data_IF_889091746272
#
_entry.id   IF_889091746272
#
_cell.length_a   1.000
_cell.length_b   1.000
_cell.length_c   1.000
_cell.angle_alpha   90.00
_cell.angle_beta   90.00
_cell.angle_gamma   90.00
#
_symmetry.space_group_name_H-M   'P 1'
#
loop_
_entity.id
_entity.type
_entity.pdbx_description
1 polymer ?
#
# COMPACT_ATOMS: atom_id res chain seq x y z
N UNK A 1 -20.92 -21.63 5.88
CA UNK A 1 -20.61 -20.63 4.91
C UNK A 1 -19.54 -20.93 3.91
N UNK A 2 -18.74 -21.22 3.04
CA UNK A 2 -17.25 -21.02 2.34
C UNK A 2 -16.77 -20.18 2.18
N UNK A 3 -15.05 -20.57 2.93
CA UNK A 3 -14.32 -19.68 3.20
C UNK A 3 -13.02 -19.64 2.21
N UNK A 4 -12.48 -18.74 1.83
CA UNK A 4 -10.94 -18.78 1.54
C UNK A 4 -10.27 -19.07 2.82
N UNK A 5 -9.84 -20.18 2.54
CA UNK A 5 -8.88 -20.38 4.06
C UNK A 5 -7.45 -20.30 3.70
N UNK A 6 -7.16 -19.49 4.14
CA UNK A 6 -5.48 -18.71 4.02
C UNK A 6 -4.80 -19.56 5.68
N UNK A 7 -5.38 -20.24 6.23
CA UNK A 7 -4.55 -20.78 7.36
C UNK A 7 -3.46 -21.72 7.31
N UNK A 8 -2.82 -22.11 6.38
CA UNK A 8 -1.72 -22.69 6.19
C UNK A 8 -0.66 -21.88 6.21
N UNK A 9 -0.92 -20.03 6.17
CA UNK A 9 0.09 -19.11 6.96
C UNK A 9 0.45 -19.14 8.03
N UNK A 10 -0.50 -20.18 8.87
CA UNK A 10 0.01 -19.58 10.28
C UNK A 10 1.04 -19.65 10.38
N UNK A 11 2.05 -19.63 11.49
CA UNK A 11 3.58 -19.84 11.98
C UNK A 11 3.43 -20.80 12.83
N UNK A 12 4.03 -22.30 12.50
CA UNK A 12 4.56 -22.68 13.51
C UNK A 12 5.17 -21.78 14.90
N UNK A 13 6.23 -20.49 14.50
CA UNK A 13 6.57 -19.81 15.50
C UNK A 13 5.96 -18.65 15.43
N UNK A 14 5.73 -17.97 16.67
CA UNK A 14 5.60 -16.81 17.37
C UNK A 14 7.01 -16.13 17.22
N UNK A 15 6.93 -14.35 16.88
CA UNK A 15 8.47 -13.61 17.13
C UNK A 15 7.67 -13.01 18.77
N UNK A 16 8.66 -13.78 19.80
CA UNK A 16 8.10 -13.87 21.34
C UNK A 16 9.57 -12.64 21.71
N UNK A 17 10.22 -12.48 21.03
CA UNK A 17 11.59 -11.72 21.35
C UNK A 17 10.79 -10.06 20.51
N UNK A 18 11.01 -8.79 21.08
CA UNK A 18 11.37 -7.21 20.50
C UNK A 18 12.30 -7.81 19.51
N UNK A 19 11.98 -7.18 18.28
CA UNK A 19 13.37 -6.61 17.31
C UNK A 19 13.90 -5.27 17.60
N UNK A 20 15.02 -5.90 17.57
CA UNK A 20 16.02 -4.76 18.02
C UNK A 20 16.52 -4.37 16.41
N UNK A 21 17.03 -2.87 16.12
CA UNK A 21 17.82 -2.38 15.06
C UNK A 21 16.67 -1.57 14.14
N UNK A 22 17.13 -1.62 12.51
CA UNK A 22 16.59 -0.77 11.97
C UNK A 22 15.12 -1.00 11.75
N UNK A 23 14.49 -2.11 11.64
CA UNK A 23 13.28 -2.56 11.04
C UNK A 23 12.04 -1.98 11.99
N UNK A 24 12.46 -2.28 13.58
CA UNK A 24 11.35 -1.42 14.60
C UNK A 24 11.71 -0.09 14.83
N UNK A 25 11.83 0.75 13.97
CA UNK A 25 11.87 2.13 13.81
C UNK A 25 10.44 2.87 14.61
N UNK A 26 10.72 3.74 15.62
CA UNK A 26 9.79 4.72 15.88
C UNK A 26 9.61 6.16 14.79
N UNK A 27 8.97 7.28 15.39
CA UNK A 27 8.95 8.49 14.70
C UNK A 27 10.13 9.54 14.87
N UNK A 28 10.94 9.11 16.26
CA UNK A 28 11.99 10.24 16.07
C UNK A 28 13.51 9.32 16.11
N UNK A 29 13.02 8.31 15.22
CA UNK A 29 14.25 7.83 14.84
C UNK A 29 14.37 7.59 13.24
N UNK A 30 13.26 8.19 12.58
CA UNK A 30 13.30 8.48 10.87
C UNK A 30 13.59 10.02 10.84
N UNK A 31 14.45 10.14 10.46
CA UNK A 31 14.80 11.48 9.59
C UNK A 31 13.55 11.18 8.22
N UNK A 32 12.83 12.10 8.20
CA UNK A 32 11.66 12.15 6.72
C UNK A 32 12.34 12.47 5.50
N UNK A 33 13.38 13.17 5.47
CA UNK A 33 14.06 13.69 4.33
C UNK A 33 15.15 12.42 3.72
N UNK A 34 15.72 11.87 4.20
CA UNK A 34 15.92 10.37 4.50
C UNK A 34 15.14 9.52 3.58
N UNK A 35 13.67 9.96 3.36
CA UNK A 35 12.84 9.12 2.04
C UNK A 35 12.82 9.79 0.85
N UNK A 36 13.03 11.01 0.68
CA UNK A 36 13.13 11.82 -0.32
C UNK A 36 14.38 11.45 -1.17
N UNK A 37 13.83 11.01 -2.42
CA UNK A 37 14.71 11.06 -3.84
C UNK A 37 14.38 11.93 -5.04
N UNK A 38 15.69 12.63 -4.77
CA UNK A 38 15.17 14.28 -6.28
C UNK A 38 15.43 13.63 -7.30
N UNK A 39 14.79 14.17 -8.32
CA UNK A 39 15.35 13.45 -10.04
C UNK A 39 16.08 14.60 -10.16
N UNK A 40 17.02 13.69 -10.62
CA UNK A 40 18.37 14.84 -10.85
C UNK A 40 18.09 14.83 -12.64
N UNK A 41 19.04 16.35 -13.22
CA UNK A 41 19.14 16.40 -14.07
C UNK A 41 18.94 15.86 -15.83
N UNK A 42 19.97 14.84 -15.61
CA UNK A 42 20.49 13.45 -16.31
C UNK A 42 19.53 12.57 -16.50
N UNK A 43 18.82 11.98 -14.90
CA UNK A 43 17.32 11.64 -15.20
C UNK A 43 16.26 11.84 -16.03
N UNK A 44 16.04 13.34 -15.32
CA UNK A 44 14.80 14.22 -15.78
C UNK A 44 15.09 14.19 -17.62
N UNK A 45 15.92 14.32 -17.83
CA UNK A 45 16.65 14.34 -19.57
C UNK A 45 15.71 13.16 -20.19
N UNK A 46 16.03 11.92 -19.65
CA UNK A 46 16.28 10.65 -19.76
C UNK A 46 14.60 10.72 -19.86
N UNK A 47 13.65 10.54 -18.96
CA UNK A 47 12.60 11.26 -18.83
C UNK A 47 11.78 12.11 -20.01
N UNK A 48 12.13 12.97 -20.08
CA UNK A 48 11.33 13.59 -21.17
C UNK A 48 11.78 12.88 -22.30
N UNK A 49 12.96 12.04 -22.53
CA UNK A 49 13.08 11.28 -24.47
C UNK A 49 12.18 10.17 -23.76
N UNK A 50 12.42 9.64 -22.96
CA UNK A 50 10.89 8.59 -22.81
C UNK A 50 9.19 9.00 -23.87
N UNK A 51 8.98 9.83 -23.03
CA UNK A 51 7.84 11.16 -22.96
C UNK A 51 8.03 11.23 -25.12
N UNK A 52 8.78 11.34 -25.47
CA UNK A 52 8.95 11.67 -26.95
C UNK A 52 8.97 10.89 -27.69
N UNK A 53 9.70 9.38 -27.00
CA UNK A 53 9.48 8.38 -27.72
C UNK A 53 7.78 7.31 -27.89
N UNK A 54 7.25 7.87 -26.83
CA UNK A 54 6.10 7.29 -26.41
C UNK A 54 4.83 8.19 -27.18
N UNK A 55 5.22 9.58 -27.45
CA UNK A 55 4.28 10.15 -27.93
C UNK A 55 4.46 9.89 -29.87
N UNK A 56 5.65 9.80 -30.37
CA UNK A 56 6.01 9.12 -31.83
C UNK A 56 5.34 7.60 -32.00
N UNK A 57 5.48 6.46 -31.18
CA UNK A 57 5.22 5.44 -31.20
C UNK A 57 4.17 5.12 -30.00
N UNK A 58 2.73 5.10 -30.35
CA UNK A 58 1.65 4.96 -29.71
C UNK A 58 1.89 3.32 -29.72
N UNK A 59 1.62 2.89 -28.20
CA UNK A 59 1.51 1.83 -27.42
C UNK A 59 0.88 1.68 -26.27
N UNK A 60 -0.43 0.80 -26.14
CA UNK A 60 -1.14 0.93 -24.60
C UNK A 60 -0.06 0.92 -23.42
N UNK A 61 -0.27 1.74 -22.71
CA UNK A 61 0.64 1.89 -21.13
C UNK A 61 1.23 0.26 -20.94
N UNK A 62 0.03 -0.29 -20.80
CA UNK A 62 0.00 -1.76 -20.44
C UNK A 62 1.03 -2.60 -20.66
N UNK A 63 1.42 -2.20 -22.01
CA UNK A 63 2.43 -3.22 -22.99
C UNK A 63 3.57 -2.41 -23.29
N UNK A 64 3.46 -1.19 -22.49
CA UNK A 64 5.17 -0.81 -22.33
C UNK A 64 6.21 -1.28 -20.99
N UNK A 65 7.31 -1.70 -21.73
CA UNK A 65 8.12 -2.41 -20.86
C UNK A 65 9.56 -1.41 -20.74
N UNK A 66 9.57 -1.09 -19.29
CA UNK A 66 11.41 -0.54 -19.17
C UNK A 66 12.29 -0.99 -19.97
N UNK A 67 12.42 -2.16 -20.21
CA UNK A 67 13.86 -2.41 -21.09
C UNK A 67 13.78 -2.35 -22.56
N UNK A 68 12.66 -1.41 -22.89
CA UNK A 68 12.38 -0.56 -24.18
C UNK A 68 12.85 0.49 -24.52
N UNK A 69 13.57 0.84 -23.41
CA UNK A 69 13.91 2.58 -23.15
C UNK A 69 15.50 2.56 -23.00
N UNK A 70 16.41 3.28 -23.18
CA UNK A 70 17.91 3.88 -22.46
C UNK A 70 17.32 4.89 -21.53
N UNK A 71 17.55 4.27 -20.35
CA UNK A 71 17.33 5.26 -19.04
C UNK A 71 18.25 4.73 -18.46
N UNK A 72 19.71 4.92 -18.23
CA UNK A 72 20.74 4.09 -17.41
C UNK A 72 20.25 5.11 -15.79
N UNK A 73 20.27 6.37 -15.94
CA UNK A 73 20.60 7.57 -14.77
C UNK A 73 18.87 7.33 -13.96
N UNK A 74 17.57 6.98 -14.98
CA UNK A 74 16.36 6.35 -14.51
C UNK A 74 16.40 5.12 -13.60
N UNK A 75 17.18 4.52 -14.22
CA UNK A 75 17.07 2.84 -13.23
C UNK A 75 18.09 3.39 -12.22
N UNK A 76 19.19 3.97 -12.10
CA UNK A 76 20.03 3.96 -11.46
C UNK A 76 18.81 4.39 -10.19
N UNK A 77 18.41 5.90 -10.22
CA UNK A 77 17.88 6.42 -9.41
C UNK A 77 16.39 5.08 -9.18
N UNK A 78 16.23 4.68 -9.57
CA UNK A 78 14.81 3.49 -9.64
C UNK A 78 15.58 2.63 -8.26
N UNK A 79 16.86 2.29 -8.92
CA UNK A 79 17.32 1.29 -7.84
C UNK A 79 18.07 1.69 -6.19
N UNK A 80 17.95 3.31 -6.49
CA UNK A 80 18.13 4.05 -4.83
C UNK A 80 16.42 3.57 -4.16
N UNK A 81 15.52 4.49 -5.18
CA UNK A 81 13.69 4.12 -4.58
C UNK A 81 13.61 2.43 -3.88
N UNK A 82 14.01 1.27 -4.68
CA UNK A 82 13.99 -0.16 -4.18
C UNK A 82 14.81 -0.46 -2.82
N UNK A 83 15.99 0.74 -3.21
CA UNK A 83 16.98 -0.18 -1.51
C UNK A 83 16.05 0.46 -0.30
N UNK A 84 15.35 1.56 -0.77
CA UNK A 84 14.93 2.06 0.86
C UNK A 84 13.33 2.15 1.05
N UNK A 85 13.00 0.95 -0.07
CA UNK A 85 11.79 0.04 0.36
C UNK A 85 12.03 -0.93 0.73
N UNK A 86 13.43 -1.76 0.35
CA UNK A 86 14.17 -2.89 0.95
C UNK A 86 14.25 -2.24 2.47
N UNK A 87 15.27 -1.40 2.50
CA UNK A 87 16.18 -1.04 3.58
C UNK A 87 14.72 -0.53 4.78
N UNK A 88 15.03 -0.03 5.98
CA UNK A 88 14.06 0.72 6.48
C UNK A 88 14.25 2.09 6.82
N UNK A 89 13.45 2.79 6.52
CA UNK A 89 12.19 3.33 7.37
C UNK A 89 11.30 1.85 6.02
N UNK A 90 11.36 1.92 4.58
CA UNK A 90 10.58 1.13 3.95
C UNK A 90 9.55 2.02 3.07
N UNK A 91 10.09 3.26 3.01
CA UNK A 91 9.56 4.44 2.58
C UNK A 91 10.32 5.19 1.54
N UNK A 92 10.09 5.38 0.67
CA UNK A 92 10.49 6.54 -0.65
C UNK A 92 9.66 7.29 -1.66
N UNK A 93 9.50 8.39 -1.00
CA UNK A 93 9.08 9.62 -2.33
C UNK A 93 10.03 10.76 -3.31
N UNK A 94 9.43 10.44 -4.75
CA UNK A 94 10.05 10.91 -5.71
C UNK A 94 10.07 12.20 -5.68
N UNK A 95 10.58 12.61 -5.38
CA UNK A 95 10.44 14.84 -6.08
C UNK A 95 10.73 15.52 -6.65
N UNK A 96 10.41 15.90 -7.84
CA UNK A 96 8.97 15.73 -8.53
C UNK A 96 8.77 15.47 -10.13
N UNK A 97 7.96 14.32 -10.64
CA UNK A 97 7.82 14.62 -11.87
C UNK A 97 7.51 16.08 -12.24
N UNK A 98 8.26 16.42 -14.02
CA UNK A 98 7.83 17.93 -14.33
C UNK A 98 6.09 17.87 -15.21
N UNK A 99 5.48 17.69 -14.04
CA UNK A 99 3.57 17.60 -14.20
C UNK A 99 3.44 19.20 -14.99
N UNK A 100 3.91 19.69 -15.19
CA UNK A 100 3.49 21.27 -15.88
C UNK A 100 4.01 20.74 -17.24
N UNK A 101 5.11 19.67 -18.00
CA UNK A 101 5.73 19.15 -19.35
C UNK A 101 4.54 18.74 -19.73
N UNK A 102 3.86 17.38 -19.01
CA UNK A 102 3.50 16.06 -18.96
C UNK A 102 1.85 16.67 -19.42
N UNK A 103 1.54 15.87 -20.45
CA UNK A 103 0.14 15.35 -20.54
C UNK A 103 -0.25 14.60 -19.29
N UNK A 104 -1.61 14.22 -18.17
CA UNK A 104 -1.69 13.12 -17.52
C UNK A 104 -1.29 11.61 -17.70
N UNK A 105 -1.99 11.46 -19.33
CA UNK A 105 -1.47 10.04 -19.92
C UNK A 105 0.12 9.67 -19.70
N UNK A 106 0.28 10.67 -20.38
CA UNK A 106 2.04 10.55 -20.10
C UNK A 106 2.79 10.55 -18.65
N UNK A 107 2.46 11.10 -17.79
CA UNK A 107 2.72 11.01 -16.43
C UNK A 107 2.09 9.43 -15.97
N UNK A 108 1.72 8.79 -16.42
CA UNK A 108 0.85 7.43 -16.32
C UNK A 108 1.76 6.44 -17.05
N UNK A 109 2.00 6.98 -18.00
CA UNK A 109 3.31 5.76 -18.79
C UNK A 109 4.34 6.17 -18.20
N UNK A 110 4.89 7.26 -17.81
CA UNK A 110 6.34 6.93 -16.97
C UNK A 110 6.31 6.25 -15.54
N UNK A 111 4.96 6.76 -14.49
CA UNK A 111 4.55 5.99 -13.66
C UNK A 111 5.12 4.34 -13.55
N UNK A 112 3.90 3.83 -15.05
CA UNK A 112 3.62 2.44 -15.25
C UNK A 112 5.14 1.92 -15.59
N UNK A 113 5.82 2.80 -16.28
CA UNK A 113 7.44 2.36 -16.62
C UNK A 113 8.09 2.11 -15.92
N UNK A 114 8.55 3.30 -15.14
CA UNK A 114 8.95 3.24 -13.76
C UNK A 114 9.37 2.20 -12.89
N UNK A 115 7.58 2.28 -12.61
CA UNK A 115 7.25 1.33 -11.04
C UNK A 115 7.67 -0.44 -11.57
N UNK A 116 8.25 -0.76 -12.68
CA UNK A 116 8.67 -1.73 -13.13
C UNK A 116 10.40 -2.07 -12.49
N UNK A 117 10.53 -1.10 -12.36
CA UNK A 117 11.80 -1.39 -11.55
C UNK A 117 11.52 -1.55 -9.43
N UNK A 118 10.55 -1.41 -9.18
CA UNK A 118 10.31 -1.73 -8.12
C UNK A 118 10.06 -3.32 -7.79
N UNK A 119 9.09 -3.38 -8.64
CA UNK A 119 8.59 -4.98 -9.23
C UNK A 119 7.48 -5.04 -10.21
N UNK A 120 7.65 -6.37 -10.53
CA UNK A 120 6.51 -6.55 -11.25
C UNK A 120 4.99 -5.89 -11.44
N UNK A 121 4.28 -4.93 -12.01
CA UNK A 121 3.25 -4.50 -11.53
C UNK A 121 2.15 -5.25 -11.97
N UNK A 122 1.39 -5.28 -10.93
CA UNK A 122 -0.12 -6.43 -10.86
C UNK A 122 -1.68 -5.81 -11.16
N UNK A 123 -2.75 -6.88 -11.18
CA UNK A 123 -3.85 -6.06 -10.80
C UNK A 123 -4.27 -5.83 -9.37
N UNK A 124 -5.17 -5.16 -9.30
CA UNK A 124 -5.41 -4.16 -8.28
C UNK A 124 -6.93 -4.69 -8.02
N UNK A 125 -7.80 -4.93 -8.80
CA UNK A 125 -9.18 -5.55 -9.04
C UNK A 125 -9.63 -7.00 -9.56
N UNK A 126 -10.33 -7.80 -8.92
CA UNK A 126 -11.00 -8.60 -9.98
C UNK A 126 -11.46 -8.29 -11.48
N UNK A 127 -11.53 -7.15 -11.56
CA UNK A 127 -12.03 -6.94 -13.26
C UNK A 127 -10.19 -6.41 -13.97
N UNK A 128 -9.10 -6.77 -13.35
CA UNK A 128 -7.80 -6.58 -13.52
C UNK A 128 -7.53 -5.51 -13.84
N UNK A 129 -8.34 -4.34 -13.29
CA UNK A 129 -7.80 -3.18 -13.14
C UNK A 129 -6.41 -3.11 -12.40
N UNK A 130 -4.82 -2.72 -13.49
CA UNK A 130 -3.58 -2.29 -12.71
C UNK A 130 -3.21 -0.79 -12.67
N UNK A 131 -3.65 -0.32 -13.38
CA UNK A 131 -3.83 1.35 -12.99
C UNK A 131 -4.99 2.12 -12.83
N UNK A 132 -4.63 2.24 -10.90
CA UNK A 132 -5.91 2.21 -10.23
C UNK A 132 -6.12 4.07 -10.18
N UNK A 133 -7.13 4.84 -10.29
CA UNK A 133 -7.44 6.13 -10.28
C UNK A 133 -8.09 6.47 -9.01
N UNK A 134 -6.94 6.93 -7.58
CA UNK A 134 -8.14 7.09 -6.58
C UNK A 134 -8.09 8.64 -6.54
N UNK A 135 -9.27 8.65 -6.50
CA UNK A 135 -10.59 10.15 -6.75
C UNK A 135 -11.65 9.86 -6.04
N UNK A 136 -12.49 10.61 -5.80
CA UNK A 136 -13.82 10.72 -5.18
C UNK A 136 -14.38 10.92 -6.62
N UNK A 137 -15.47 9.33 -6.72
CA UNK A 137 -16.16 9.38 -7.65
C UNK A 137 -17.78 9.76 -7.87
N UNK A 138 -17.97 10.68 -6.42
CA UNK A 138 -19.46 10.35 -5.98
C UNK A 138 -20.00 9.15 -6.09
N UNK A 139 -20.05 7.97 -5.77
CA UNK A 139 -20.12 6.64 -5.47
C UNK A 139 -20.99 6.94 -4.22
N UNK A 140 -22.49 6.23 -4.41
CA UNK A 140 -22.88 6.08 -3.24
C UNK A 140 -22.15 5.00 -2.27
N UNK A 141 -22.06 4.92 -0.87
CA UNK A 141 -21.43 3.69 -0.04
C UNK A 141 -22.24 2.25 -0.07
N UNK A 142 -22.02 2.02 -0.86
CA UNK A 142 -22.78 0.15 -1.28
C UNK A 142 -21.53 -0.46 -0.73
N UNK A 143 -21.69 -2.01 -0.83
CA UNK A 143 -21.01 -3.16 -0.54
C UNK A 143 -19.89 -3.19 -1.53
N UNK A 144 -18.38 -3.61 -1.38
CA UNK A 144 -17.75 -3.41 -2.46
C UNK A 144 -16.89 -1.90 -2.74
N UNK A 145 -17.57 -0.67 -1.84
CA UNK A 145 -16.92 0.30 -2.55
C UNK A 145 -15.79 0.46 -1.81
N UNK A 146 -14.66 0.65 -2.04
CA UNK A 146 -13.52 1.01 -1.89
C UNK A 146 -12.85 2.02 -1.18
N UNK A 147 -13.08 2.25 0.40
CA UNK A 147 -12.18 3.26 0.98
C UNK A 147 -11.60 4.44 0.13
N UNK A 148 -10.80 4.26 -0.86
CA UNK A 148 -10.12 5.15 -1.67
C UNK A 148 -10.94 6.10 -2.20
N UNK A 149 -12.00 5.18 -2.99
CA UNK A 149 -13.24 6.64 -3.41
C UNK A 149 -14.55 7.27 -2.67
N UNK A 150 -13.58 7.37 -1.14
CA UNK A 150 -14.69 7.95 -0.03
C UNK A 150 -13.24 9.25 0.70
N UNK A 151 -13.90 10.36 0.82
CA UNK A 151 -13.29 10.99 1.78
C UNK A 151 -12.72 11.10 2.94
N UNK A 152 -13.13 9.76 3.61
CA UNK A 152 -13.08 9.14 4.92
C UNK A 152 -11.84 9.10 5.15
N UNK A 153 -11.15 9.07 6.48
CA UNK A 153 -10.40 8.72 7.56
C UNK A 153 -9.92 7.19 6.68
N UNK A 154 -8.26 6.87 6.29
CA UNK A 154 -7.92 5.70 5.99
C UNK A 154 -7.24 4.97 7.32
N UNK A 155 -7.70 4.52 8.31
CA UNK A 155 -7.19 3.63 9.37
C UNK A 155 -5.88 3.09 8.77
N UNK A 156 -4.81 3.11 10.07
CA UNK A 156 -3.40 2.45 9.42
C UNK A 156 -3.46 0.56 8.87
N UNK A 157 -3.05 0.27 7.60
CA UNK A 157 -3.05 -0.65 7.13
C UNK A 157 -2.46 -1.35 5.95
N UNK A 158 -2.48 -2.30 6.01
CA UNK A 158 -1.96 -3.26 4.00
C UNK A 158 -2.67 -3.09 3.22
N UNK A 159 -2.32 -3.03 1.95
CA UNK A 159 -3.59 -2.79 1.10
C UNK A 159 -3.51 -4.56 0.87
N UNK A 160 -4.74 -4.90 0.37
CA UNK A 160 -5.09 -6.05 0.01
C UNK A 160 -4.67 -7.06 1.16
N UNK A 161 -4.88 -6.13 2.13
CA UNK A 161 -4.80 -7.49 3.56
C UNK A 161 -5.56 -9.03 3.63
N UNK A 162 -6.39 -8.96 2.23
CA UNK A 162 -7.42 -10.64 2.91
C UNK A 162 -7.09 -10.91 1.61
N UNK A 163 -6.13 -10.95 0.29
CA UNK A 163 -5.69 -11.83 -0.78
C UNK A 163 -5.03 -13.15 -0.62
N UNK A 164 -4.84 -13.63 -1.57
CA UNK A 164 -3.87 -14.58 -1.63
C UNK A 164 -2.01 -14.27 -1.41
N UNK A 165 -1.85 -13.85 -2.36
CA UNK A 165 -0.27 -12.82 -2.68
C UNK A 165 -0.80 -11.16 -2.42
N UNK A 166 -0.12 -10.99 -1.05
CA UNK A 166 0.01 -9.24 -0.70
C UNK A 166 1.16 -8.95 -2.11
N UNK A 167 0.28 -7.39 -2.82
CA UNK A 167 1.24 -6.65 -3.34
C UNK A 167 2.15 -6.83 -2.34
N UNK A 168 3.73 -6.70 -2.50
CA UNK A 168 5.08 -5.90 -1.69
C UNK A 168 5.36 -4.93 -1.72
N UNK A 169 4.82 -4.43 -2.55
CA UNK A 169 4.88 -2.62 -2.65
C UNK A 169 3.60 -1.67 -3.47
N UNK A 170 3.37 -0.42 -2.93
CA UNK A 170 2.22 0.18 -3.42
C UNK A 170 2.94 1.27 -3.78
N UNK A 171 2.93 1.90 -4.78
CA UNK A 171 3.13 2.96 -5.55
C UNK A 171 1.78 3.84 -5.57
N UNK A 172 2.30 5.52 -5.77
CA UNK A 172 0.85 6.35 -5.70
C UNK A 172 1.80 8.10 -6.55
N UNK A 173 1.22 7.77 -7.39
CA UNK A 173 1.58 9.15 -8.10
C UNK A 173 0.36 10.24 -7.78
N UNK A 174 1.02 11.80 -7.34
CA UNK A 174 0.04 12.05 -7.33
C UNK A 174 -0.41 13.31 -8.01
N UNK A 175 -1.31 13.43 -9.26
CA UNK A 175 -1.61 14.02 -10.04
C UNK A 175 -2.16 15.59 -9.82
N UNK A 176 -2.98 15.41 -8.58
CA UNK A 176 -3.99 16.49 -7.97
C UNK A 176 -3.91 16.73 -6.42
N UNK A 177 -2.88 17.35 -5.86
CA UNK A 177 -3.53 17.02 -4.56
C UNK A 177 -5.21 17.74 -3.57
N UNK A 178 -5.33 16.83 -2.46
CA UNK A 178 -6.40 17.42 -2.32
C UNK A 178 -6.57 18.62 -1.47
N UNK A 179 -7.53 19.81 -1.49
CA UNK A 179 -7.31 21.18 -1.36
C UNK A 179 -7.12 21.12 0.41
N UNK A 180 -7.36 20.30 1.25
CA UNK A 180 -6.99 20.33 2.68
C UNK A 180 -6.88 18.93 2.89
N UNK A 181 -5.44 18.50 3.47
CA UNK A 181 -5.87 17.02 4.44
C UNK A 181 -5.37 16.18 3.44
N UNK A 182 -5.43 14.83 3.53
CA UNK A 182 -4.83 13.97 2.72
C UNK A 182 -3.15 13.43 2.89
N UNK A 183 -2.27 13.70 3.96
CA UNK A 183 -1.71 13.56 4.50
C UNK A 183 -1.47 12.14 4.90
N UNK A 184 -0.04 11.60 4.27
CA UNK A 184 -0.13 10.34 5.07
C UNK A 184 0.73 9.77 5.68
N UNK A 185 0.63 8.92 6.66
CA UNK A 185 1.31 8.56 8.13
C UNK A 185 1.75 7.29 7.57
N UNK A 186 2.88 6.95 8.28
CA UNK A 186 3.91 5.40 8.46
C UNK A 186 3.88 5.26 9.35
N UNK A 187 4.01 3.84 10.02
CA UNK A 187 4.33 2.68 10.41
C UNK A 187 4.91 1.93 10.84
N UNK A 188 6.15 1.29 11.64
CA UNK A 188 6.68 -0.04 11.40
C UNK A 188 5.63 -0.85 11.98
N UNK A 189 5.44 -1.92 11.25
CA UNK A 189 4.57 -3.23 11.81
C UNK A 189 5.68 -4.08 12.78
N UNK A 190 6.83 -4.16 12.61
CA UNK A 190 7.87 -4.67 13.88
C UNK A 190 7.55 -4.07 14.77
N UNK A 191 7.05 -2.50 15.13
CA UNK A 191 7.28 -1.50 16.06
C UNK A 191 5.92 -1.70 16.51
N UNK A 192 4.44 -1.82 16.08
CA UNK A 192 3.29 -2.37 16.12
C UNK A 192 3.35 -3.60 17.02
N UNK A 193 4.42 -4.62 16.20
CA UNK A 193 4.30 -5.71 17.12
C UNK A 193 5.11 -5.89 18.28
N UNK A 194 6.53 -4.99 18.45
CA UNK A 194 6.75 -4.69 19.56
C UNK A 194 5.71 -4.55 20.75
N UNK A 195 4.99 -3.54 20.71
CA UNK A 195 4.41 -2.75 21.74
C UNK A 195 2.93 -3.42 21.59
N UNK A 196 2.55 -4.39 20.78
CA UNK A 196 1.51 -5.10 21.13
C UNK A 196 2.10 -6.56 22.09
N UNK A 197 3.52 -6.71 21.90
CA UNK A 197 4.63 -7.96 22.46
C UNK A 197 4.49 -7.30 24.47
N UNK A 198 4.49 -6.44 24.25
CA UNK A 198 5.10 -5.72 25.47
C UNK A 198 3.50 -5.53 26.39
N UNK A 199 2.77 -4.71 25.88
CA UNK A 199 1.45 -4.41 26.75
C UNK A 199 0.58 -5.51 26.49
N UNK A 200 0.38 -6.08 25.52
CA UNK A 200 -0.90 -6.54 25.14
C UNK A 200 -0.64 -8.27 24.69
N UNK A 201 0.45 -9.06 24.96
CA UNK A 201 0.80 -10.43 24.85
C UNK A 201 -0.17 -11.67 24.30
N UNK A 202 -1.56 -11.22 25.05
CA UNK A 202 -2.24 -12.17 24.88
C UNK A 202 -2.93 -12.21 23.30
N UNK A 203 -3.29 -10.68 23.27
CA UNK A 203 -4.12 -10.16 22.59
C UNK A 203 -3.27 -10.40 20.96
N UNK A 204 -2.13 -10.23 21.15
CA UNK A 204 -0.58 -10.49 20.34
C UNK A 204 -0.62 -11.90 19.67
N UNK A 205 -0.95 -12.98 21.05
CA UNK A 205 -1.10 -14.48 20.94
C UNK A 205 -2.39 -14.95 19.71
N UNK A 206 -3.70 -14.29 19.71
CA UNK A 206 -4.68 -14.14 18.94
C UNK A 206 -4.39 -13.56 17.75
N UNK A 207 -3.65 -12.96 17.48
CA UNK A 207 -3.50 -12.34 15.98
C UNK A 207 -2.43 -13.06 15.25
N UNK A 208 -1.57 -14.19 15.82
CA UNK A 208 -1.07 -14.85 15.15
C UNK A 208 -2.08 -16.57 14.69
N UNK A 209 -3.16 -16.16 15.47
CA UNK A 209 -4.52 -17.32 14.68
C UNK A 209 -5.18 -16.70 13.38
N UNK A 210 -5.72 -17.60 12.81
CA UNK A 210 -6.44 -17.01 12.12
C UNK A 210 -7.85 -16.22 11.93
N UNK A 211 -8.15 -15.33 11.53
CA UNK A 211 -9.62 -14.41 11.89
C UNK A 211 -10.05 -14.29 10.67
N UNK A 212 -11.26 -13.72 10.16
CA UNK A 212 -12.04 -13.61 9.25
C UNK A 212 -11.66 -11.76 8.59
N UNK A 213 -11.56 -11.99 7.30
CA UNK A 213 -11.26 -10.62 6.37
C UNK A 213 -12.42 -10.29 5.25
N UNK A 214 -13.16 -9.39 5.25
CA UNK A 214 -13.49 -9.19 4.28
C UNK A 214 -12.93 -9.16 2.99
N UNK A 215 -13.44 -9.99 1.37
CA UNK A 215 -13.02 -9.85 0.49
C UNK A 215 -13.30 -8.61 -0.40
N UNK A 216 -14.30 -8.02 0.56
CA UNK A 216 -14.34 -6.48 -0.27
C UNK A 216 -15.29 -6.78 -1.73
N UNK A 217 -16.14 -7.95 -2.25
CA UNK A 217 -16.76 -8.22 -3.56
C UNK A 217 -15.05 -8.49 -4.74
N UNK A 218 -14.10 -8.52 -4.51
CA UNK A 218 -13.31 -8.34 -5.19
C UNK A 218 -12.72 -9.58 -5.68
N UNK A 219 -13.73 -10.98 -6.08
CA UNK A 219 -14.25 -12.31 -6.35
C UNK A 219 -15.17 -12.61 -7.64
N UNK A 220 -14.67 -13.50 -8.18
CA UNK A 220 -15.57 -14.09 -8.83
C UNK A 220 -17.12 -14.43 -8.05
N UNK A 221 -18.36 -14.27 -8.97
CA UNK A 221 -19.85 -14.18 -8.41
C UNK A 221 -19.50 -16.17 -7.55
N UNK A 222 -20.06 -15.90 -6.71
CA UNK A 222 -19.86 -17.23 -5.80
C UNK A 222 -19.00 -17.63 -5.34
N UNK A 223 -17.92 -16.99 -5.20
CA UNK A 223 -16.73 -17.42 -4.66
C UNK A 223 -17.05 -17.12 -3.32
N UNK A 224 -16.17 -17.35 -2.42
CA UNK A 224 -16.05 -17.61 -0.55
C UNK A 224 -16.23 -15.85 -0.37
N UNK A 225 -16.95 -15.30 0.13
CA UNK A 225 -16.94 -13.65 0.64
C UNK A 225 -15.86 -13.09 1.39
N UNK A 226 -15.70 -13.65 2.25
CA UNK A 226 -14.36 -14.08 3.46
C UNK A 226 -13.31 -14.62 2.95
N UNK A 227 -12.09 -14.30 3.57
CA UNK A 227 -10.65 -14.75 3.69
C UNK A 227 -10.86 -14.85 5.42
N UNK A 228 -10.18 -16.21 5.42
CA UNK A 228 -9.16 -16.87 7.41
C UNK A 228 -7.92 -16.85 7.01
N UNK A 229 -7.48 -15.67 7.29
CA UNK A 229 -5.70 -15.94 7.79
C UNK A 229 -5.62 -14.91 8.85
N UNK A 230 -4.02 -15.45 9.68
CA UNK A 230 -3.31 -14.42 10.83
C UNK A 230 -3.27 -13.39 10.09
N UNK A 231 -3.47 -12.20 11.36
CA UNK A 231 -2.82 -11.21 11.06
C UNK A 231 -0.91 -10.83 11.06
N UNK A 232 -0.29 -11.57 11.91
CA UNK A 232 1.26 -11.97 11.94
C UNK A 232 1.37 -13.14 11.72
N UNK A 233 2.42 -13.42 11.07
CA UNK A 233 3.24 -14.59 10.48
C UNK A 233 4.64 -14.64 10.99
N UNK A 234 5.56 -15.56 11.67
CA UNK A 234 6.66 -15.45 11.11
C UNK A 234 7.78 -16.26 10.25
N UNK A 235 8.38 -16.56 9.88
CA UNK A 235 8.78 -17.27 9.07
C UNK A 235 9.94 -18.00 9.45
N UNK A 236 10.86 -17.49 10.78
CA UNK A 236 12.40 -17.51 11.42
C UNK A 236 13.40 -16.20 10.84
N UNK A 237 12.60 -15.58 10.38
CA UNK A 237 13.62 -14.68 8.89
C UNK A 237 12.83 -13.27 9.29
N UNK A 238 11.64 -13.39 9.02
CA UNK A 238 10.52 -11.84 8.49
C UNK A 238 9.30 -11.79 9.54
N UNK A 239 8.87 -11.03 9.54
CA UNK A 239 7.52 -10.63 9.81
C UNK A 239 6.52 -10.52 8.57
N UNK A 240 5.82 -10.89 9.03
CA UNK A 240 4.73 -10.87 8.10
C UNK A 240 3.42 -10.66 7.64
N UNK A 241 2.81 -9.94 7.72
CA UNK A 241 1.90 -9.05 7.97
C UNK A 241 0.33 -8.99 7.46
N UNK A 242 -0.53 -9.02 7.62
CA UNK A 242 -1.89 -8.12 7.60
C UNK A 242 -2.59 -7.37 8.30
N UNK A 243 -2.54 -6.12 8.06
CA UNK A 243 -3.19 -5.56 8.84
C UNK A 243 -4.01 -4.90 8.27
N UNK A 244 -5.70 -4.50 8.95
CA UNK A 244 -6.43 -3.67 8.29
C UNK A 244 -7.52 -3.70 9.52
N UNK A 245 -7.46 -3.29 10.76
CA UNK A 245 -8.59 -3.52 11.55
C UNK A 245 -10.29 -3.31 10.79
N UNK A 246 -10.19 -2.61 10.32
CA UNK A 246 -11.60 -2.39 9.73
C UNK A 246 -12.65 -3.94 8.57
N UNK A 247 -11.23 -4.30 7.48
CA UNK A 247 -11.69 -5.64 7.47
C UNK A 247 -11.93 -6.90 8.20
N UNK A 248 -11.15 -6.79 9.33
CA UNK A 248 -11.53 -8.04 10.38
C UNK A 248 -12.77 -7.42 11.03
N UNK A 249 -13.38 -6.92 10.95
CA UNK A 249 -14.68 -6.56 12.01
C UNK A 249 -15.53 -6.21 10.81
N UNK A 250 -15.55 -5.67 9.39
CA UNK A 250 -16.54 -5.97 8.57
C UNK A 250 -16.54 -7.73 7.81
N UNK A 251 -15.38 -8.17 8.06
CA UNK A 251 -15.33 -9.68 7.94
C UNK A 251 -16.29 -10.83 8.98
N UNK A 252 -16.38 -10.42 10.12
CA UNK A 252 -17.52 -11.21 11.04
C UNK A 252 -18.73 -10.57 10.71
N UNK A 253 -19.09 -9.66 10.00
CA UNK A 253 -20.43 -9.17 9.80
C UNK A 253 -21.02 -9.87 8.62
N UNK A 254 -20.19 -10.29 7.26
CA UNK A 254 -20.12 -10.53 6.10
C UNK A 254 -19.88 -11.72 6.02
N UNK A 255 -19.42 -12.51 7.16
CA UNK A 255 -19.44 -13.93 7.58
C UNK A 255 -20.73 -14.56 8.55
N UNK A 256 -21.63 -13.59 8.63
CA UNK A 256 -22.61 -13.62 10.02
C UNK A 256 -22.53 -14.24 11.29
N UNK A 257 -21.09 -14.20 11.24
CA UNK A 257 -20.49 -14.56 12.34
C UNK A 257 -20.37 -13.83 13.50
N UNK A 258 -20.45 -14.25 15.07
CA UNK A 258 -20.24 -13.72 15.78
C UNK A 258 -18.82 -13.88 16.38
N UNK A 259 -18.29 -12.32 16.48
CA UNK A 259 -16.62 -12.30 16.95
C UNK A 259 -16.40 -12.80 18.10
N UNK A 260 -15.34 -13.37 18.65
CA UNK A 260 -15.76 -13.76 19.88
C UNK A 260 -14.76 -12.44 20.56
N UNK A 261 -14.78 -12.37 21.83
CA UNK A 261 -14.10 -11.73 22.73
C UNK A 261 -12.21 -11.28 22.97
N UNK A 262 -11.99 -12.06 23.05
CA UNK A 262 -10.40 -12.53 22.49
C UNK A 262 -9.77 -12.01 21.01
N UNK A 263 -10.80 -12.09 19.88
CA UNK A 263 -10.62 -11.78 18.99
C UNK A 263 -11.04 -9.90 18.87
N UNK A 264 -11.93 -9.46 19.65
CA UNK A 264 -12.57 -8.20 19.67
C UNK A 264 -11.17 -7.30 20.22
N UNK A 265 -10.87 -7.49 21.29
CA UNK A 265 -9.85 -7.53 22.15
C UNK A 265 -8.70 -7.32 21.73
N UNK A 266 -8.27 -8.27 20.74
CA UNK A 266 -6.82 -8.14 20.10
C UNK A 266 -7.31 -7.25 19.10
N UNK A 267 -8.07 -6.85 18.18
CA UNK A 267 -8.62 -5.98 17.06
C UNK A 267 -8.03 -3.99 17.65
N UNK A 268 -8.73 -4.61 18.89
CA UNK A 268 -9.11 -2.92 19.46
C UNK A 268 -7.27 -2.50 19.91
N UNK A 269 -6.67 -3.36 20.57
CA UNK A 269 -5.38 -3.34 20.93
C UNK A 269 -4.07 -3.10 19.75
N UNK A 270 -4.23 -3.40 18.69
CA UNK A 270 -3.68 -3.30 17.60
C UNK A 270 -3.63 -1.78 17.07
N UNK A 271 -5.48 -1.54 16.75
CA UNK A 271 -6.27 0.14 16.58
C UNK A 271 -5.39 0.56 17.60
N UNK A 272 -5.46 0.60 19.13
CA UNK A 272 -4.85 1.52 20.14
C UNK A 272 -3.21 1.66 19.50
N UNK A 273 -2.27 0.32 19.75
CA UNK A 273 -0.94 0.53 19.13
C UNK A 273 -0.68 1.38 18.41
N UNK A 274 -1.16 0.85 17.33
CA UNK A 274 -1.21 1.96 15.72
C UNK A 274 -1.20 3.30 15.32
N UNK A 275 -2.43 3.59 16.29
CA UNK A 275 -2.86 5.40 16.75
C UNK A 275 -1.59 6.18 17.60
N UNK A 276 -0.67 5.41 18.28
CA UNK A 276 -0.12 6.13 19.15
C UNK A 276 0.82 6.98 18.24
N UNK A 277 1.15 8.33 18.11
CA UNK A 277 1.93 9.52 17.56
C UNK A 277 3.18 8.89 17.74
N UNK A 278 3.95 8.73 18.79
CA UNK A 278 5.52 8.50 18.85
C UNK A 278 5.80 7.29 17.53
N UNK A 279 5.14 6.30 16.97
CA UNK A 279 5.40 5.13 16.18
C UNK A 279 4.92 5.34 15.05
N UNK A 280 4.49 6.45 14.46
CA UNK A 280 4.38 6.98 12.76
C UNK A 280 4.85 8.49 12.72
N UNK A 281 5.11 8.64 11.38
CA UNK A 281 5.72 10.16 10.75
C UNK A 281 4.90 10.00 9.54
N UNK A 282 4.47 11.59 8.95
CA UNK A 282 4.32 12.19 7.98
C UNK A 282 5.01 12.21 6.63
N UNK A 283 4.62 12.18 5.53
CA UNK A 283 4.93 12.68 4.29
C UNK A 283 4.83 13.27 3.64
N UNK A 284 4.65 14.43 3.17
CA UNK A 284 4.10 15.05 1.79
C UNK A 284 3.54 14.48 0.85
N UNK A 285 2.46 14.50 0.23
CA UNK A 285 1.76 14.06 -0.94
C UNK A 285 1.79 15.22 -1.63
N UNK A 286 2.51 16.13 -2.71
CA UNK A 286 2.22 17.22 -3.23
C UNK A 286 2.15 16.92 -4.82
N UNK A 287 1.97 17.74 -5.85
CA UNK A 287 1.43 17.15 -7.24
C UNK A 287 2.81 16.90 -7.76
N UNK A 288 3.19 15.72 -8.25
CA UNK A 288 3.95 15.26 -8.98
C UNK A 288 5.24 14.34 -8.46
N UNK A 289 4.98 14.33 -7.08
CA UNK A 289 5.40 13.38 -5.95
C UNK A 289 5.25 11.78 -5.95
N UNK A 290 6.18 11.02 -6.53
CA UNK A 290 5.58 9.32 -6.59
C UNK A 290 5.91 8.60 -5.26
N UNK A 291 5.21 8.45 -4.15
CA UNK A 291 5.33 7.82 -3.23
C UNK A 291 5.37 6.34 -3.15
N UNK A 292 6.27 5.48 -3.31
CA UNK A 292 6.10 3.75 -2.81
C UNK A 292 6.71 3.54 -1.55
N UNK A 293 5.77 2.61 -0.81
CA UNK A 293 6.21 1.83 -0.11
C UNK A 293 6.29 0.10 0.40
N UNK A 294 6.62 -0.40 1.48
CA UNK A 294 6.86 -1.65 1.50
C UNK A 294 5.29 -2.18 2.12
N UNK A 295 4.66 -2.64 1.28
CA UNK A 295 3.12 -2.81 1.96
C UNK A 295 3.26 -4.22 2.94
N UNK A 296 4.49 -4.87 3.17
CA UNK A 296 4.63 -5.89 4.23
C UNK A 296 5.77 -5.71 5.51
N UNK A 297 5.86 -4.36 5.05
CA UNK A 297 6.86 -4.28 6.69
C UNK A 297 6.17 -2.97 7.48
N UNK A 298 5.46 -2.31 6.42
CA UNK A 298 4.80 -0.81 6.82
C UNK A 298 3.10 -0.95 7.21
N UNK A 299 2.80 0.19 7.89
CA UNK A 299 1.18 0.25 7.56
C UNK A 299 0.94 1.55 7.82
N UNK A 300 0.53 2.20 6.44
CA UNK A 300 0.18 3.28 5.88
C UNK A 300 -1.62 4.19 6.24
N UNK A 301 -1.91 5.22 6.37
CA UNK A 301 -3.06 5.76 6.66
C UNK A 301 -3.09 6.93 5.74
N UNK A 302 -4.13 7.43 5.68
CA UNK A 302 -4.64 8.77 5.06
C UNK A 302 -5.52 9.51 5.76
N UNK A 303 -5.33 10.63 6.39
CA UNK A 303 -6.50 11.66 6.85
C UNK A 303 -7.36 11.74 6.14
N UNK A 304 -8.41 12.08 7.02
CA UNK A 304 -9.50 13.19 5.73
C UNK A 304 -9.25 14.14 4.94
N UNK A 305 -10.05 14.06 3.57
CA UNK A 305 -9.32 15.20 2.94
C UNK A 305 -10.84 15.94 3.11
N UNK A 306 -10.35 17.02 2.10
CA UNK A 306 -11.71 18.19 1.95
C UNK A 306 -11.22 18.30 -0.05
N UNK A 307 -11.90 18.36 -0.76
CA UNK A 307 -11.92 17.89 -2.14
C UNK A 307 -11.99 19.96 -2.85
N UNK A 308 -11.19 20.27 -3.57
CA UNK A 308 -11.65 21.31 -4.28
C UNK A 308 -12.84 21.46 -4.64
N UNK A 309 -13.91 22.34 -4.06
CA UNK A 309 -15.39 22.45 -4.86
C UNK A 309 -14.95 22.27 -6.61
N UNK A 310 -14.00 23.04 -7.35
CA UNK A 310 -13.66 22.67 -8.71
C UNK A 310 -13.40 21.84 -9.06
N UNK A 311 -14.62 20.88 -10.16
CA UNK A 311 -14.16 19.66 -10.41
C UNK A 311 -12.96 18.96 -11.18
N UNK A 312 -12.24 20.10 -11.59
CA UNK A 312 -11.12 20.06 -12.38
C UNK A 312 -10.11 20.25 -11.50
N UNK A 313 -9.99 20.42 -10.53
CA UNK A 313 -9.24 20.55 -9.33
C UNK A 313 -9.74 19.61 -8.06
N UNK A 314 -10.31 18.73 -7.70
CA UNK A 314 -10.54 17.75 -7.34
C UNK A 314 -9.35 16.80 -7.04
N UNK A 315 -9.29 16.13 -5.79
CA UNK A 315 -8.24 15.27 -5.78
C UNK A 315 -8.09 14.09 -6.43
N UNK A 316 -6.90 13.97 -7.39
CA UNK A 316 -6.68 12.60 -8.13
C UNK A 316 -5.43 12.40 -8.22
N UNK A 317 -4.95 10.88 -8.00
CA UNK A 317 -4.03 10.06 -7.74
C UNK A 317 -3.85 8.74 -8.18
N UNK A 318 -3.02 8.14 -8.86
CA UNK A 318 -2.74 7.12 -9.94
C UNK A 318 -2.03 5.91 -8.73
N UNK A 319 -2.64 4.80 -8.34
CA UNK A 319 -2.29 3.90 -7.46
C UNK A 319 -1.69 2.75 -8.34
N UNK A 320 -0.42 2.03 -8.19
CA UNK A 320 0.55 0.70 -8.94
C UNK A 320 0.92 0.13 -7.41
N UNK A 321 0.68 -1.66 -7.88
CA UNK A 321 0.39 -2.64 -7.00
C UNK A 321 1.64 -3.08 -7.19
N UNK A 322 3.04 -3.65 -6.75
CA UNK A 322 4.08 -4.35 -7.33
C UNK A 322 4.41 -5.46 -6.63
N UNK A 323 4.46 -6.79 -7.40
CA UNK A 323 5.38 -8.04 -6.41
C UNK A 323 5.64 -9.42 -7.61
N UNK A 324 7.42 -9.87 -7.36
CA UNK A 324 7.36 -10.36 -8.07
C UNK A 324 7.69 -12.02 -7.89
N UNK A 325 6.02 -12.37 -7.16
CA UNK A 325 5.62 -13.73 -7.05
C UNK A 325 4.25 -13.86 -7.21
N UNK A 326 3.91 -14.83 -7.39
CA UNK A 326 2.59 -15.45 -7.82
C UNK A 326 1.90 -14.87 -9.19
N UNK A 327 1.06 -14.76 -9.61
CA UNK A 327 0.32 -14.46 -11.10
C UNK A 327 0.23 -13.01 -10.73
N UNK A 328 0.43 -12.35 -12.00
CA UNK A 328 -0.06 -10.56 -12.25
C UNK A 328 -1.61 -10.67 -12.40
N UNK A 329 -2.34 -11.29 -11.99
CA UNK A 329 -4.07 -11.27 -12.25
C UNK A 329 -4.14 -11.12 -10.65
N UNK A 330 -5.43 -10.59 -10.53
CA UNK A 330 -6.07 -10.18 -9.05
C UNK A 330 -6.26 -11.58 -8.76
N UNK A 331 -5.67 -11.65 -7.38
CA UNK A 331 -5.83 -13.59 -7.12
C UNK A 331 -6.76 -13.95 -6.07
N UNK A 332 -7.81 -12.93 -5.93
CA UNK A 332 -8.98 -12.87 -4.69
C UNK A 332 -10.06 -12.38 -4.85
#
# INVERSE_FOLDING_TARGET
>A
MEVLDLSQECSTQKLHIQVSGGFAWTRDSVDPNSCIVSIRTAARNELMRVVGIIESNPLPTLLRRMEDFEIPHTLQMMADVKRRLDEPPGVAVINSLPLNQLSEEQAIDLFWIIGQKIGRNVAQKWDGTMIYHVRDTGAEYEYGVRGSYTSVELMFHNDNAFGIALPHYVGLMCLKPSAQGGLSRFCSLYTVHNRMLEKFPKELDRLYEPVYWDRQAEHIPGAPLVAKAPVFRFDTERLWTRANPSLIMKGYEVAETKMDSATEDAVLALKEVSEDPSLWFELPLERGHLQYINNIDIAHYRSEIVDDPDPDKKRHLVRTWHRDTGKTIYDG
#
